data_IF_038450279774
#
_entry.id   IF_038450279774
#
_cell.length_a   1.000
_cell.length_b   1.000
_cell.length_c   1.000
_cell.angle_alpha   90.00
_cell.angle_beta   90.00
_cell.angle_gamma   90.00
#
_symmetry.space_group_name_H-M   'P 1'
#
loop_
_entity.id
_entity.type
_entity.pdbx_description
1 polymer ?
#
# COMPACT_ATOMS: atom_id res chain seq x y z
N UNK A 1 -20.39 25.77 25.72
CA UNK A 1 -20.21 26.27 24.85
C UNK A 1 -19.10 25.25 24.22
N UNK A 2 -19.44 24.19 23.16
CA UNK A 2 -18.23 23.23 23.01
C UNK A 2 -19.05 23.51 21.50
N UNK A 3 -17.45 23.35 20.73
CA UNK A 3 -17.45 23.54 19.26
C UNK A 3 -17.89 22.15 18.14
N UNK A 4 -18.69 22.43 17.49
CA UNK A 4 -19.06 21.14 16.69
C UNK A 4 -17.49 20.68 15.65
N UNK A 5 -16.85 19.58 15.82
CA UNK A 5 -15.74 19.06 14.87
C UNK A 5 -16.92 18.14 13.90
N UNK A 6 -16.45 19.14 12.97
CA UNK A 6 -16.85 18.25 11.51
C UNK A 6 -16.53 18.98 9.75
N UNK A 7 -15.58 18.88 9.84
CA UNK A 7 -15.16 18.94 8.21
C UNK A 7 -15.36 17.59 7.83
N UNK A 8 -16.11 16.99 7.26
CA UNK A 8 -16.74 16.29 6.10
C UNK A 8 -15.95 16.58 4.68
N UNK A 9 -15.11 15.91 4.33
CA UNK A 9 -14.64 16.30 2.79
C UNK A 9 -15.94 15.14 2.31
N UNK A 10 -16.30 16.51 1.51
CA UNK A 10 -17.46 16.24 0.95
C UNK A 10 -16.93 15.35 -0.54
N UNK A 11 -16.73 13.93 -0.31
CA UNK A 11 -16.78 13.16 -1.64
C UNK A 11 -18.18 11.78 -1.55
N UNK A 12 -18.93 11.94 -3.45
CA UNK A 12 -19.65 11.22 -3.31
C UNK A 12 -19.32 9.98 -2.87
N UNK A 13 -20.10 8.62 -2.52
CA UNK A 13 -19.93 7.28 -2.40
C UNK A 13 -19.56 6.80 -3.59
N UNK A 14 -18.24 6.27 -4.22
CA UNK A 14 -18.19 5.35 -5.17
C UNK A 14 -18.38 3.87 -4.74
N UNK A 15 -19.24 3.14 -6.25
CA UNK A 15 -19.56 2.24 -5.57
C UNK A 15 -18.13 1.28 -5.57
N UNK A 16 -17.95 0.40 -5.17
CA UNK A 16 -16.86 -0.81 -5.20
C UNK A 16 -15.26 -0.42 -5.22
N UNK A 17 -14.69 -0.42 -4.12
CA UNK A 17 -13.73 -0.72 -3.98
C UNK A 17 -12.38 0.13 -4.72
N UNK A 18 -12.47 0.70 -5.13
CA UNK A 18 -11.67 1.67 -5.96
C UNK A 18 -11.36 2.63 -5.62
N UNK A 19 -9.87 3.68 -6.44
CA UNK A 19 -9.61 4.56 -5.70
C UNK A 19 -10.04 5.59 -6.75
N UNK A 20 -9.99 6.63 -6.19
CA UNK A 20 -10.15 8.33 -6.69
C UNK A 20 -9.03 8.50 -7.39
N UNK A 21 -9.75 9.12 -8.56
CA UNK A 21 -8.84 10.02 -9.36
C UNK A 21 -7.30 10.66 -9.01
N UNK A 22 -7.58 10.65 -7.59
CA UNK A 22 -6.49 12.19 -6.84
C UNK A 22 -5.76 11.01 -6.15
N UNK A 23 -6.43 9.88 -5.65
CA UNK A 23 -5.43 8.94 -5.09
C UNK A 23 -4.68 8.26 -6.26
N UNK A 24 -5.37 7.68 -7.61
CA UNK A 24 -4.88 7.30 -8.27
C UNK A 24 -3.04 8.12 -9.38
N UNK A 25 -3.40 9.39 -8.69
CA UNK A 25 -2.54 10.28 -9.48
C UNK A 25 -1.40 10.41 -8.28
N UNK A 26 -1.70 10.57 -7.16
CA UNK A 26 -0.81 10.70 -5.90
C UNK A 26 0.27 9.53 -6.05
N UNK A 27 -0.56 8.21 -6.45
CA UNK A 27 -0.04 7.19 -6.45
C UNK A 27 1.02 7.00 -7.89
N UNK A 28 0.54 7.67 -8.42
CA UNK A 28 1.57 7.44 -10.02
C UNK A 28 2.78 8.47 -9.02
N UNK A 29 2.68 9.67 -8.60
CA UNK A 29 3.52 9.91 -8.62
C UNK A 29 4.58 9.31 -7.32
N UNK A 30 3.89 8.95 -6.54
CA UNK A 30 4.88 7.88 -5.57
C UNK A 30 5.62 6.97 -6.31
N UNK A 31 4.95 6.17 -7.44
CA UNK A 31 5.32 5.09 -8.20
C UNK A 31 6.99 5.66 -8.99
N UNK A 32 6.28 6.63 -9.72
CA UNK A 32 7.48 6.99 -10.25
C UNK A 32 8.87 7.99 -9.69
N UNK A 33 8.34 8.54 -8.34
CA UNK A 33 9.45 8.52 -7.14
C UNK A 33 9.94 7.50 -6.97
N UNK A 34 9.74 6.34 -6.84
CA UNK A 34 9.97 4.69 -6.03
C UNK A 34 10.66 4.51 -7.13
N UNK A 35 10.38 4.10 -8.74
CA UNK A 35 10.99 4.07 -9.49
C UNK A 35 12.52 4.76 -9.69
N UNK A 36 12.77 5.98 -9.68
CA UNK A 36 13.94 6.40 -9.71
C UNK A 36 14.97 6.20 -8.52
N UNK A 37 14.31 6.46 -7.11
CA UNK A 37 14.95 5.89 -5.93
C UNK A 37 15.86 4.34 -5.86
N UNK A 38 14.58 3.63 -6.32
CA UNK A 38 15.31 2.08 -6.56
C UNK A 38 16.05 1.65 -7.24
N UNK A 39 15.35 2.15 -8.34
CA UNK A 39 16.35 1.92 -9.68
C UNK A 39 15.52 0.56 -10.51
N UNK A 40 14.36 -0.08 -9.91
CA UNK A 40 13.73 -1.41 -10.73
C UNK A 40 13.41 -1.40 -11.78
N UNK A 41 13.81 -2.21 -12.72
CA UNK A 41 13.32 -2.22 -13.95
C UNK A 41 11.71 -2.43 -14.45
N UNK A 42 11.46 -1.40 -14.89
CA UNK A 42 9.70 -1.08 -14.99
C UNK A 42 9.21 -2.45 -15.75
N UNK A 43 9.97 -3.48 -16.35
CA UNK A 43 9.55 -4.41 -16.74
C UNK A 43 8.97 -5.62 -15.51
N UNK A 44 10.00 -5.53 -14.64
CA UNK A 44 9.95 -5.96 -13.18
C UNK A 44 8.35 -5.45 -12.87
N UNK A 45 7.88 -4.22 -12.79
CA UNK A 45 6.72 -3.56 -12.37
C UNK A 45 5.56 -4.19 -12.75
N UNK A 46 5.84 -4.41 -14.42
CA UNK A 46 4.48 -4.94 -14.93
C UNK A 46 4.55 -5.94 -15.15
N UNK A 47 5.43 -6.92 -14.78
CA UNK A 47 5.17 -8.30 -14.46
C UNK A 47 4.56 -8.57 -13.27
N UNK A 48 4.92 -8.14 -11.95
CA UNK A 48 4.27 -7.87 -10.91
C UNK A 48 2.72 -7.51 -10.78
N UNK A 49 2.38 -6.60 -11.87
CA UNK A 49 1.38 -7.03 -11.38
C UNK A 49 0.32 -7.61 -12.00
N UNK A 50 1.02 -8.15 -13.18
CA UNK A 50 0.31 -9.53 -13.42
C UNK A 50 0.13 -11.06 -12.71
N UNK A 51 0.90 -10.64 -11.65
CA UNK A 51 1.51 -11.41 -10.59
C UNK A 51 2.69 -12.53 -10.91
N UNK A 52 3.84 -12.21 -11.78
CA UNK A 52 4.45 -12.54 -11.81
C UNK A 52 5.94 -11.61 -10.68
N UNK A 53 5.74 -12.06 -9.52
CA UNK A 53 6.67 -11.39 -8.71
C UNK A 53 7.81 -11.97 -8.94
N UNK A 54 8.87 -11.17 -8.97
CA UNK A 54 10.62 -11.58 -8.61
C UNK A 54 10.90 -11.61 -7.55
N UNK A 55 10.48 -12.31 -6.64
CA UNK A 55 10.78 -12.32 -4.63
C UNK A 55 12.45 -11.93 -4.73
N UNK A 56 13.32 -12.49 -5.04
CA UNK A 56 14.63 -12.02 -4.64
C UNK A 56 15.14 -11.20 -5.71
N UNK A 57 14.51 -10.41 -6.40
CA UNK A 57 14.77 -8.83 -6.89
C UNK A 57 15.23 -7.42 -5.60
N UNK A 58 15.83 -7.20 -5.51
CA UNK A 58 16.40 -6.29 -4.21
C UNK A 58 16.16 -5.24 -4.61
N UNK A 59 16.04 -4.51 -6.19
CA UNK A 59 15.21 -3.35 -6.34
C UNK A 59 13.59 -3.14 -6.36
N UNK A 60 13.11 -4.18 -6.50
CA UNK A 60 11.94 -4.35 -6.62
C UNK A 60 11.63 -4.41 -4.85
N UNK A 61 11.99 -4.93 -3.87
CA UNK A 61 11.78 -5.05 -2.59
C UNK A 61 11.96 -3.64 -2.07
N UNK A 62 12.79 -2.91 -2.62
CA UNK A 62 13.39 -0.79 -2.34
C UNK A 62 12.17 -0.93 -3.34
N UNK A 63 11.85 -0.96 -3.94
CA UNK A 63 10.73 -0.01 -4.65
C UNK A 63 9.12 -0.31 -3.52
N UNK A 64 9.08 -1.63 -3.26
CA UNK A 64 7.91 -2.00 -2.34
C UNK A 64 8.64 -1.12 -1.43
N UNK A 65 9.41 -0.98 -0.43
CA UNK A 65 10.06 -0.13 0.95
C UNK A 65 9.48 1.00 0.78
N UNK A 66 9.64 1.72 -0.64
CA UNK A 66 9.86 3.30 -0.57
C UNK A 66 8.40 3.93 -0.83
N UNK A 67 7.64 2.99 -1.43
CA UNK A 67 6.03 3.19 -1.86
C UNK A 67 5.52 2.90 -0.42
N UNK A 68 5.70 2.02 0.19
CA UNK A 68 5.15 2.16 1.51
C UNK A 68 5.41 3.57 2.53
N UNK A 69 6.43 3.41 2.61
CA UNK A 69 6.89 4.80 3.29
C UNK A 69 6.36 5.80 2.83
N UNK A 70 6.48 6.22 1.25
CA UNK A 70 5.40 7.16 0.89
C UNK A 70 4.14 7.64 0.75
N UNK A 71 3.37 6.44 0.79
CA UNK A 71 1.87 6.09 1.51
C UNK A 71 1.74 6.47 3.07
N UNK A 72 2.79 5.92 4.20
CA UNK A 72 2.90 6.12 5.48
C UNK A 72 2.71 4.63 6.08
N UNK A 73 2.60 4.04 5.34
CA UNK A 73 2.15 2.75 5.48
C UNK A 73 3.10 2.25 6.37
N UNK A 74 4.48 2.53 6.27
CA UNK A 74 5.41 1.72 7.02
C UNK A 74 6.70 3.59 6.98
N UNK A 75 6.66 3.75 8.54
CA UNK A 75 7.50 4.61 9.28
C UNK A 75 8.96 4.44 9.16
N UNK A 76 9.59 5.70 9.32
CA UNK A 76 11.03 5.83 9.50
C UNK A 76 12.04 4.14 10.32
N UNK A 77 11.07 4.20 10.97
CA UNK A 77 12.06 3.08 11.85
C UNK A 77 11.54 1.81 11.32
N UNK A 78 10.96 2.04 10.15
CA UNK A 78 10.68 0.77 9.55
C UNK A 78 9.44 -0.38 9.93
N UNK A 79 8.86 0.45 11.27
CA UNK A 79 7.29 -0.40 11.98
C UNK A 79 5.95 0.53 11.12
N UNK A 80 5.03 -1.13 10.96
CA UNK A 80 3.89 -1.05 10.28
C UNK A 80 3.01 -0.15 11.00
N UNK A 81 2.94 1.21 9.94
CA UNK A 81 1.56 1.64 11.07
C UNK A 81 0.06 1.75 10.51
N UNK A 82 -0.33 0.59 11.43
CA UNK A 82 -1.69 -0.44 11.24
C UNK A 82 -3.03 0.36 11.30
N UNK A 83 -2.79 1.97 11.50
CA UNK A 83 -3.91 2.56 12.18
C UNK A 83 -4.16 3.27 9.89
N UNK A 84 -2.69 3.73 9.62
CA UNK A 84 -2.62 4.06 8.24
C UNK A 84 -2.96 2.81 6.99
N UNK A 85 -2.51 1.90 7.16
CA UNK A 85 -2.44 0.59 6.45
C UNK A 85 -4.30 0.53 6.64
N UNK A 86 -5.08 0.38 7.28
CA UNK A 86 -6.31 0.37 7.41
C UNK A 86 -7.23 1.42 7.32
N UNK A 87 -6.98 2.85 7.01
CA UNK A 87 -7.19 3.76 6.60
C UNK A 87 -7.40 4.26 4.85
N UNK A 88 -6.26 3.26 4.39
CA UNK A 88 -5.90 2.95 3.37
C UNK A 88 -6.56 2.29 2.52
N UNK A 89 -7.80 1.29 3.11
CA UNK A 89 -8.76 0.57 2.66
C UNK A 89 -9.87 1.43 1.82
N UNK A 90 -10.09 0.95 0.40
CA UNK A 90 -11.17 1.40 -0.23
C UNK A 90 -12.11 1.11 0.65
N UNK A 91 -13.06 2.27 0.40
CA UNK A 91 -14.70 2.17 1.01
C UNK A 91 -15.17 0.69 0.27
N UNK A 92 -16.04 0.39 1.23
CA UNK A 92 -16.62 -0.76 1.05
C UNK A 92 -16.20 -1.88 1.61
N UNK A 93 -14.33 -2.12 1.53
CA UNK A 93 -13.69 -3.46 2.33
C UNK A 93 -14.20 -3.54 3.47
N UNK A 94 -15.14 -4.67 3.92
CA UNK A 94 -15.03 -5.24 5.05
C UNK A 94 -13.96 -4.91 6.24
N UNK A 95 -14.40 -4.63 7.55
CA UNK A 95 -12.93 -4.62 8.67
C UNK A 95 -12.40 -6.04 8.73
N UNK A 96 -13.22 -6.77 8.34
CA UNK A 96 -12.80 -8.56 8.37
C UNK A 96 -11.93 -8.62 7.51
N UNK A 97 -11.42 -8.22 6.45
CA UNK A 97 -10.74 -8.39 5.06
C UNK A 97 -9.57 -7.40 5.80
N UNK A 98 -9.69 -6.40 6.41
CA UNK A 98 -8.80 -5.67 7.28
C UNK A 98 -7.90 -6.19 8.08
N UNK A 99 -8.77 -6.87 9.04
CA UNK A 99 -7.96 -7.66 10.67
C UNK A 99 -7.48 -9.21 9.90
N UNK A 100 -8.11 -9.83 8.34
CA UNK A 100 -7.09 -10.98 7.92
C UNK A 100 -6.07 -10.49 7.60
N UNK A 101 -5.67 -9.83 6.89
CA UNK A 101 -4.50 -8.63 6.52
C UNK A 101 -3.17 -8.59 7.21
N UNK A 102 -4.16 -7.80 8.49
CA UNK A 102 -3.18 -7.81 10.03
C UNK A 102 -2.72 -9.06 10.62
N UNK A 103 -3.50 -9.91 11.03
CA UNK A 103 -3.68 -10.94 11.51
C UNK A 103 -1.99 -11.91 10.58
N UNK A 104 -2.46 -11.83 9.44
CA UNK A 104 -1.33 -12.75 8.16
C UNK A 104 0.05 -12.15 8.24
N UNK A 105 0.05 -10.85 8.18
CA UNK A 105 1.39 -9.33 8.05
C UNK A 105 1.59 -8.71 9.35
N UNK A 106 1.18 -9.02 10.55
CA UNK A 106 2.06 -8.49 11.80
C UNK A 106 3.13 -8.27 12.25
N UNK A 107 3.18 -9.77 11.64
CA UNK A 107 4.57 -10.54 12.67
C UNK A 107 6.14 -10.22 12.10
N UNK A 108 6.11 -9.88 10.68
CA UNK A 108 6.94 -9.38 9.73
C UNK A 108 8.17 -9.11 10.08
N UNK A 109 9.25 -10.11 10.40
CA UNK A 109 10.61 -9.53 10.24
C UNK A 109 11.31 -9.29 9.41
N UNK A 110 12.54 -8.68 9.39
CA UNK A 110 13.47 -8.16 8.60
C UNK A 110 14.01 -7.09 8.95
N UNK A 111 14.52 -5.99 7.93
CA UNK A 111 15.43 -4.66 7.82
C UNK A 111 15.14 -4.24 6.24
N UNK A 112 14.88 -2.42 6.46
CA UNK A 112 15.29 -2.32 5.10
C UNK A 112 14.48 -2.54 4.07
N UNK A 113 15.10 -2.39 2.53
CA UNK A 113 14.60 -3.15 1.79
C UNK A 113 13.41 -4.39 1.67
N UNK A 114 14.45 -5.67 2.32
CA UNK A 114 13.44 -6.72 2.60
C UNK A 114 12.34 -6.69 3.45
N UNK A 115 12.56 -6.05 4.20
CA UNK A 115 11.30 -5.84 5.03
C UNK A 115 10.01 -5.03 4.70
N UNK A 116 10.09 -4.04 3.57
CA UNK A 116 9.34 -3.69 3.21
C UNK A 116 8.84 -4.40 2.08
N UNK A 117 9.78 -5.06 1.39
CA UNK A 117 9.30 -6.37 0.02
C UNK A 117 8.28 -7.55 0.46
N UNK A 118 8.87 -8.13 1.75
CA UNK A 118 7.77 -9.01 2.38
C UNK A 118 6.51 -7.98 2.74
N UNK A 119 6.27 -7.16 3.63
CA UNK A 119 5.20 -6.54 4.09
C UNK A 119 4.35 -6.15 2.46
N UNK A 120 4.83 -5.76 1.59
CA UNK A 120 4.19 -5.65 0.41
C UNK A 120 3.83 -6.86 -0.01
N UNK A 121 4.29 -8.11 0.29
CA UNK A 121 4.19 -9.09 -0.87
C UNK A 121 2.95 -9.76 0.12
N UNK A 122 3.49 -9.84 1.38
CA UNK A 122 2.06 -10.20 2.28
C UNK A 122 0.65 -9.63 2.00
N UNK A 123 0.52 -8.24 2.41
CA UNK A 123 -0.42 -7.44 1.61
C UNK A 123 -1.63 -7.86 0.61
N UNK A 124 0.05 -7.94 -0.72
CA UNK A 124 -1.02 -8.83 -1.83
C UNK A 124 -1.48 -9.96 -1.93
N UNK A 125 -0.62 -10.81 -1.08
CA UNK A 125 -1.15 -12.48 -1.26
C UNK A 125 -2.57 -12.55 0.09
N UNK A 126 -2.72 -11.71 0.45
CA UNK A 126 -4.36 -11.56 1.24
C UNK A 126 -4.72 -10.64 1.26
N UNK A 127 -5.30 -10.15 -0.19
CA UNK A 127 -6.14 -8.91 -0.44
C UNK A 127 -6.96 -9.49 -1.02
N UNK A 128 -8.48 -9.40 -0.90
CA UNK A 128 -9.26 -10.25 -1.52
C UNK A 128 -10.41 -8.94 -2.15
N UNK A 129 -9.17 -7.88 -2.63
CA UNK A 129 -10.09 -6.97 -3.23
C UNK A 129 -9.22 -6.54 -4.23
N UNK A 130 -9.66 -5.14 -5.57
CA UNK A 130 -8.97 -4.67 -6.80
C UNK A 130 -8.94 -3.66 -6.28
N UNK A 131 -7.69 -3.27 -6.19
CA UNK A 131 -7.29 -1.72 -5.87
C UNK A 131 -7.19 -0.70 -7.39
N UNK A 132 -6.70 -1.34 -8.35
CA UNK A 132 -6.38 -0.95 -9.41
C UNK A 132 -7.41 -1.81 -10.71
N UNK A 133 -8.14 -1.23 -11.08
CA UNK A 133 -8.94 -1.98 -12.26
C UNK A 133 -7.66 -1.42 -13.66
#
# INVERSE_FOLDING_TARGET
MFAPKNMYFHGNPMPNGQLTDEQKAKLRTYKESCINESGVDTTILENAKKGEVAESDEKLACFSTCLLKKIGIMNADEDINWEVARAKLPPGVPQEQADQIYNACKDITGTGCEKGGKVFKCFLDNKHFHLLS
#
